data_IF_587355963112
#
_entry.id   IF_587355963112
#
_cell.length_a   1.000
_cell.length_b   1.000
_cell.length_c   1.000
_cell.angle_alpha   90.00
_cell.angle_beta   90.00
_cell.angle_gamma   90.00
#
_symmetry.space_group_name_H-M   'P 1'
#
loop_
_entity.id
_entity.type
_entity.pdbx_description
1 polymer ?
#
# COMPACT_ATOMS: atom_id res chain seq x y z
N UNK A 1 -5.41 -10.06 -22.20
CA UNK A 1 -4.91 -10.78 -21.08
C UNK A 1 -5.58 -10.50 -19.82
N UNK A 2 -7.13 -10.31 -19.64
CA UNK A 2 -7.84 -9.33 -18.75
C UNK A 2 -8.79 -10.91 -18.39
N UNK A 3 -9.14 -12.04 -19.03
CA UNK A 3 -10.42 -13.06 -18.48
C UNK A 3 -9.99 -13.50 -17.23
N UNK A 4 -8.38 -13.99 -17.66
CA UNK A 4 -7.90 -15.21 -16.56
C UNK A 4 -7.79 -14.60 -15.41
N UNK A 5 -7.83 -13.22 -15.04
CA UNK A 5 -7.29 -12.76 -13.51
C UNK A 5 -8.58 -12.87 -12.37
N UNK A 6 -9.80 -12.45 -13.48
CA UNK A 6 -10.86 -12.65 -12.55
C UNK A 6 -11.50 -13.72 -12.07
N UNK A 7 -11.42 -14.97 -13.05
CA UNK A 7 -11.68 -16.28 -12.83
C UNK A 7 -10.65 -16.84 -11.33
N UNK A 8 -9.59 -16.70 -11.60
CA UNK A 8 -8.41 -17.25 -10.48
C UNK A 8 -8.99 -16.69 -9.29
N UNK A 9 -8.79 -15.11 -8.96
CA UNK A 9 -9.11 -14.71 -7.58
C UNK A 9 -10.46 -14.99 -7.01
N UNK A 10 -12.16 -15.23 -7.73
CA UNK A 10 -13.05 -15.62 -7.18
C UNK A 10 -12.71 -17.06 -6.37
N UNK A 11 -11.70 -17.94 -7.45
CA UNK A 11 -11.40 -19.30 -6.95
C UNK A 11 -10.37 -19.25 -5.43
N UNK A 12 -9.96 -18.48 -5.76
CA UNK A 12 -8.60 -18.47 -4.59
C UNK A 12 -9.10 -17.77 -3.47
N UNK A 13 -10.43 -17.26 -3.43
CA UNK A 13 -11.43 -16.73 -1.97
C UNK A 13 -11.74 -17.32 -1.36
N UNK A 14 -12.34 -18.61 -2.71
CA UNK A 14 -13.22 -19.63 -2.45
C UNK A 14 -11.99 -20.94 -1.88
N UNK A 15 -11.44 -21.18 -1.86
CA UNK A 15 -10.74 -22.40 -1.77
C UNK A 15 -9.57 -22.11 -0.31
N UNK A 16 -8.68 -20.80 -0.27
CA UNK A 16 -8.78 -20.64 1.10
C UNK A 16 -8.82 -18.86 1.16
N UNK A 17 -9.72 -18.79 1.96
CA UNK A 17 -10.25 -17.55 2.06
C UNK A 17 -9.33 -16.33 2.71
N UNK A 18 -9.19 -17.20 4.56
CA UNK A 18 -8.02 -16.42 4.94
C UNK A 18 -6.36 -15.92 4.72
N UNK A 19 -6.36 -16.71 4.44
CA UNK A 19 -4.75 -16.86 3.65
C UNK A 19 -4.75 -15.41 2.50
N UNK A 20 -5.59 -16.13 1.46
CA UNK A 20 -5.82 -14.69 0.72
C UNK A 20 -5.77 -13.20 1.28
N UNK A 21 -7.38 -13.32 1.72
CA UNK A 21 -7.67 -12.00 2.82
C UNK A 21 -5.89 -11.82 3.17
N UNK A 22 -5.49 -12.09 4.26
CA UNK A 22 -3.96 -11.96 4.79
C UNK A 22 -3.24 -11.41 3.90
N UNK A 23 -3.22 -12.33 2.74
CA UNK A 23 -1.80 -11.71 1.68
C UNK A 23 -2.52 -10.30 1.23
N UNK A 24 -3.90 -10.04 0.65
CA UNK A 24 -3.94 -8.58 0.57
C UNK A 24 -3.85 -7.82 0.99
N UNK A 25 -3.96 -7.72 2.42
CA UNK A 25 -4.00 -6.72 3.73
C UNK A 25 -3.00 -6.45 4.02
N UNK A 26 -1.59 -7.72 3.88
CA UNK A 26 -0.25 -7.62 4.20
C UNK A 26 0.46 -6.41 2.93
N UNK A 27 -0.03 -6.70 1.75
CA UNK A 27 0.13 -5.93 0.72
C UNK A 27 -0.41 -4.88 0.59
N UNK A 28 -1.67 -4.30 0.94
CA UNK A 28 -2.39 -3.29 0.46
C UNK A 28 -2.65 -2.22 1.38
N UNK A 29 -2.80 -2.76 2.56
CA UNK A 29 -2.83 -1.51 3.61
C UNK A 29 -1.60 -0.32 4.38
N UNK A 30 -0.75 -1.03 4.11
CA UNK A 30 0.43 -0.41 4.19
C UNK A 30 0.45 1.40 3.33
N UNK A 31 -0.39 1.33 2.03
CA UNK A 31 -0.33 2.01 0.72
C UNK A 31 -1.64 2.76 1.46
N UNK A 32 -2.31 2.26 2.02
CA UNK A 32 -3.79 2.63 2.62
C UNK A 32 -3.68 3.49 3.68
N UNK A 33 -2.95 3.35 4.77
CA UNK A 33 -2.35 4.09 6.37
C UNK A 33 -1.24 5.08 5.69
N UNK A 34 -0.26 4.82 4.65
CA UNK A 34 0.52 5.70 4.37
C UNK A 34 -0.27 7.30 3.65
N UNK A 35 -1.64 6.74 2.52
CA UNK A 35 -2.36 7.97 2.04
C UNK A 35 -3.48 8.42 2.95
N UNK A 36 -3.82 7.93 4.49
CA UNK A 36 -4.63 7.99 5.08
C UNK A 36 -4.11 9.08 5.93
N UNK A 37 -2.84 8.77 6.30
CA UNK A 37 -1.79 9.80 7.22
C UNK A 37 -1.64 10.82 6.88
N UNK A 38 -1.32 10.87 5.28
CA UNK A 38 -0.58 11.80 4.54
C UNK A 38 -1.82 13.34 4.28
N UNK A 39 -3.35 12.66 4.09
CA UNK A 39 -4.44 13.33 4.51
C UNK A 39 -5.49 13.39 5.87
N UNK A 40 -4.65 13.87 6.78
CA UNK A 40 -4.60 13.90 8.10
C UNK A 40 -5.54 13.01 8.84
N UNK A 41 -5.64 11.63 8.51
CA UNK A 41 -6.17 10.62 9.29
C UNK A 41 -5.15 10.07 10.38
N UNK A 42 -5.98 9.16 11.22
CA UNK A 42 -5.28 8.30 12.23
C UNK A 42 -4.87 7.26 11.41
N UNK A 43 -4.72 6.33 12.62
CA UNK A 43 -4.25 5.27 11.98
C UNK A 43 -5.12 4.11 11.96
N UNK A 44 -6.30 4.08 13.00
CA UNK A 44 -7.11 3.25 13.59
C UNK A 44 -8.57 4.34 12.44
N UNK A 45 -8.71 5.19 11.75
CA UNK A 45 -9.40 5.65 10.22
C UNK A 45 -8.80 5.00 9.15
N UNK A 46 -7.59 4.89 8.99
CA UNK A 46 -7.20 3.86 8.03
C UNK A 46 -7.31 2.23 8.20
N UNK A 47 -7.48 1.89 9.11
CA UNK A 47 -7.70 0.53 9.34
C UNK A 47 -9.28 0.27 9.00
N UNK A 48 -9.71 1.21 9.55
CA UNK A 48 -11.64 1.24 9.19
C UNK A 48 -11.92 1.57 7.91
N UNK A 49 -11.64 2.66 7.36
CA UNK A 49 -11.36 2.67 6.13
C UNK A 49 -10.96 1.27 4.75
N UNK A 50 -9.76 0.49 5.17
CA UNK A 50 -9.63 -0.36 4.97
C UNK A 50 -9.98 -1.78 4.88
N UNK A 51 -11.30 -2.29 5.84
CA UNK A 51 -11.68 -3.12 6.28
C UNK A 51 -12.98 -3.13 5.63
N UNK A 52 -13.55 -1.80 5.77
CA UNK A 52 -14.72 -1.36 5.01
C UNK A 52 -14.78 -2.00 3.36
N UNK A 53 -13.60 -1.06 2.71
CA UNK A 53 -12.93 -1.60 1.36
C UNK A 53 -12.88 -3.14 1.35
N UNK A 54 -12.04 -3.69 2.34
CA UNK A 54 -12.08 -5.52 1.64
C UNK A 54 -13.51 -6.00 2.05
N UNK A 55 -14.38 -5.77 2.88
CA UNK A 55 -15.91 -6.27 2.63
C UNK A 55 -16.60 -6.04 1.67
N UNK A 56 -16.16 -5.01 1.29
CA UNK A 56 -17.07 -4.71 -0.38
C UNK A 56 -16.33 -5.41 -1.61
N UNK A 57 -14.98 -5.35 -1.09
CA UNK A 57 -14.65 -6.26 -2.51
C UNK A 57 -14.87 -7.66 -2.32
N UNK A 58 -14.76 -8.57 -1.03
CA UNK A 58 -15.23 -9.77 -1.11
C UNK A 58 -16.75 -9.83 -1.49
N UNK A 59 -17.64 -8.93 -1.00
CA UNK A 59 -19.00 -9.39 -1.60
C UNK A 59 -19.24 -9.19 -2.66
N UNK A 60 -18.40 -8.26 -3.92
CA UNK A 60 -18.69 -8.61 -5.19
C UNK A 60 -17.76 -9.55 -5.90
N UNK A 61 -16.88 -9.78 -5.55
CA UNK A 61 -15.89 -11.05 -5.79
C UNK A 61 -17.04 -12.58 -5.39
N UNK A 62 -17.42 -12.43 -4.55
CA UNK A 62 -18.72 -13.64 -4.21
C UNK A 62 -19.83 -13.62 -5.33
N UNK A 63 -20.24 -12.44 -5.53
CA UNK A 63 -21.47 -12.22 -6.32
C UNK A 63 -20.87 -12.69 -7.20
N UNK A 64 -19.75 -12.22 -8.01
CA UNK A 64 -19.26 -12.69 -9.09
C UNK A 64 -19.56 -11.29 -10.09
N UNK A 65 -19.82 -10.05 -9.22
CA UNK A 65 -20.27 -8.54 -9.88
C UNK A 65 -18.90 -7.68 -10.19
N UNK A 66 -17.48 -8.28 -9.92
CA UNK A 66 -16.05 -7.82 -10.19
C UNK A 66 -15.61 -8.51 -11.50
N UNK A 67 -15.09 -7.54 -12.23
CA UNK A 67 -14.38 -7.65 -13.15
C UNK A 67 -13.58 -6.50 -13.37
N UNK A 68 -11.98 -7.07 -12.58
CA UNK A 68 -11.34 -6.35 -12.64
C UNK A 68 -10.26 -5.90 -14.05
N UNK A 69 -9.91 -4.54 -14.33
CA UNK A 69 -9.07 -4.09 -15.36
C UNK A 69 -7.80 -3.56 -14.65
N UNK A 70 -7.73 -3.45 -13.50
CA UNK A 70 -6.33 -3.29 -12.76
C UNK A 70 -5.71 -4.08 -11.46
N UNK A 71 -4.78 -4.45 -10.77
CA UNK A 71 -4.58 -5.19 -9.88
C UNK A 71 -5.27 -5.22 -8.47
N UNK A 72 -5.35 -5.89 -7.66
CA UNK A 72 -7.05 -6.03 -6.11
C UNK A 72 -6.28 -4.28 -5.63
N UNK A 73 -4.87 -4.28 -5.09
CA UNK A 73 -4.14 -3.23 -4.58
C UNK A 73 -5.04 -1.94 -5.11
N UNK A 74 -4.70 -2.07 -6.58
CA UNK A 74 -5.19 -1.12 -6.99
C UNK A 74 -6.62 -0.27 -6.85
N UNK A 75 -7.59 -1.69 -7.63
CA UNK A 75 -8.79 -1.43 -6.85
C UNK A 75 -9.40 -1.25 -5.32
N UNK A 76 -8.67 -1.96 -4.36
CA UNK A 76 -9.05 -1.78 -3.00
C UNK A 76 -8.41 0.00 -2.68
N UNK A 77 -7.54 0.17 -3.18
CA UNK A 77 -7.02 1.72 -3.11
C UNK A 77 -7.99 2.80 -3.13
N UNK A 78 -8.57 2.65 -4.87
CA UNK A 78 -9.69 3.52 -5.26
C UNK A 78 -10.96 3.63 -4.56
N UNK A 79 -11.38 2.47 -3.75
CA UNK A 79 -12.32 2.47 -2.42
C UNK A 79 -12.00 3.30 -1.52
N UNK A 80 -10.88 2.96 -0.94
CA UNK A 80 -10.07 3.62 0.21
C UNK A 80 -10.34 5.24 0.26
N UNK A 81 -10.02 5.74 -1.04
CA UNK A 81 -9.24 6.67 -1.46
C UNK A 81 -10.95 7.47 -1.51
N UNK A 82 -12.15 7.05 -1.82
CA UNK A 82 -13.17 7.69 -2.15
C UNK A 82 -14.00 7.53 -0.76
N UNK A 83 -13.48 6.55 0.10
CA UNK A 83 -14.25 6.72 1.38
C UNK A 83 -13.83 7.47 2.21
N UNK A 84 -12.41 7.59 2.18
CA UNK A 84 -11.40 8.42 2.85
C UNK A 84 -11.93 10.24 2.38
N UNK A 85 -12.33 10.78 1.29
CA UNK A 85 -12.51 11.54 0.78
C UNK A 85 -14.15 11.95 1.11
N UNK A 86 -14.99 11.01 1.06
CA UNK A 86 -16.10 11.01 1.69
C UNK A 86 -16.33 11.43 2.87
N UNK A 87 -15.42 11.04 4.04
CA UNK A 87 -14.96 11.06 5.30
C UNK A 87 -14.48 12.72 5.41
N UNK A 88 -13.41 12.94 4.83
CA UNK A 88 -13.23 14.46 5.10
C UNK A 88 -14.17 15.44 5.21
N UNK A 89 -15.31 14.81 3.77
CA UNK A 89 -16.14 16.18 3.25
C UNK A 89 -17.41 16.22 5.14
N UNK A 90 -17.18 14.70 5.41
CA UNK A 90 -18.14 15.01 6.62
C UNK A 90 -17.36 15.59 7.81
N UNK A 91 -16.07 15.58 8.02
CA UNK A 91 -15.42 16.01 9.11
C UNK A 91 -15.10 17.38 9.10
N UNK A 92 -15.60 18.04 7.60
CA UNK A 92 -15.23 19.45 6.96
C UNK A 92 -16.48 19.91 7.19
N UNK A 93 -17.94 19.35 7.08
CA UNK A 93 -18.75 20.22 7.23
C UNK A 93 -19.55 19.91 8.82
N UNK A 94 -18.91 19.20 9.66
CA UNK A 94 -19.06 19.03 11.27
C UNK A 94 -18.30 20.21 11.86
N UNK A 95 -17.01 20.02 11.42
CA UNK A 95 -16.17 21.37 11.95
C UNK A 95 -16.70 22.63 11.45
N UNK A 96 -17.60 23.11 10.48
CA UNK A 96 -18.06 24.52 10.34
C UNK A 96 -19.34 24.47 11.35
N UNK A 97 -19.55 23.56 11.92
CA UNK A 97 -20.99 23.67 13.17
C UNK A 97 -20.27 23.62 14.50
N UNK A 98 -18.81 23.40 14.78
CA UNK A 98 -18.06 23.18 15.53
C UNK A 98 -16.60 23.95 15.80
N UNK A 99 -16.83 25.41 16.03
CA UNK A 99 -15.13 26.03 16.51
C UNK A 99 -14.65 25.38 17.54
N UNK A 100 -13.43 24.30 17.31
CA UNK A 100 -12.30 23.87 18.43
C UNK A 100 -11.66 23.45 17.44
N UNK A 101 -10.57 23.57 17.22
CA UNK A 101 -9.25 23.02 17.25
C UNK A 101 -8.74 21.83 18.52
N UNK A 102 -9.02 20.97 18.28
CA UNK A 102 -8.29 19.65 19.05
C UNK A 102 -6.96 19.32 18.09
N UNK A 103 -5.84 19.52 18.45
CA UNK A 103 -4.47 19.12 17.96
C UNK A 103 -4.57 16.90 18.76
N UNK A 104 -4.53 16.49 17.95
CA UNK A 104 -4.36 15.24 17.90
C UNK A 104 -2.64 15.08 18.63
N UNK A 105 -1.91 14.37 19.59
CA UNK A 105 -0.36 14.49 19.91
C UNK A 105 -0.26 12.70 19.36
N UNK A 106 0.57 12.70 19.03
CA UNK A 106 1.01 11.58 17.46
C UNK A 106 1.97 10.64 18.65
N UNK A 107 1.41 9.39 19.29
CA UNK A 107 1.88 8.19 19.24
C UNK A 107 2.72 7.33 18.55
N UNK A 108 3.48 6.79 18.11
CA UNK A 108 4.09 5.78 17.42
C UNK A 108 4.09 4.10 17.93
N UNK A 109 3.08 3.84 17.55
CA UNK A 109 3.07 2.00 17.90
C UNK A 109 3.77 1.71 17.13
N UNK A 110 5.08 1.28 17.65
CA UNK A 110 6.17 0.12 16.86
C UNK A 110 5.54 -1.26 17.14
N UNK A 111 5.13 -1.43 15.79
CA UNK A 111 5.03 -3.25 15.67
C UNK A 111 6.38 -3.95 15.34
N UNK A 112 6.77 -4.34 16.35
CA UNK A 112 7.91 -5.53 16.71
C UNK A 112 7.56 -6.41 16.30
N UNK A 113 7.60 -7.12 15.04
CA UNK A 113 8.15 -8.41 14.30
C UNK A 113 9.36 -9.36 14.06
N UNK A 114 9.51 -10.21 14.35
CA UNK A 114 10.66 -11.55 14.98
C UNK A 114 11.42 -11.02 13.90
N UNK A 115 12.90 -12.50 14.60
CA UNK A 115 14.17 -12.24 13.76
C UNK A 115 13.60 -13.08 12.40
N UNK A 116 12.66 -12.99 11.47
CA UNK A 116 13.29 -13.24 10.30
C UNK A 116 14.36 -12.27 9.47
N UNK A 117 14.91 -12.92 8.61
CA UNK A 117 16.08 -12.51 7.37
C UNK A 117 15.35 -11.01 6.64
N UNK A 118 15.01 -9.81 7.46
CA UNK A 118 14.37 -8.31 7.07
C UNK A 118 14.87 -7.99 5.89
N UNK A 119 14.48 -7.67 4.70
CA UNK A 119 14.48 -7.32 3.26
C UNK A 119 14.41 -6.24 3.89
N UNK A 120 14.28 -5.65 4.45
CA UNK A 120 14.26 -3.87 4.78
C UNK A 120 15.76 -3.40 5.32
N UNK A 121 16.34 -4.14 5.95
CA UNK A 121 18.04 -4.18 6.46
C UNK A 121 19.22 -4.71 5.16
N UNK A 122 18.43 -5.29 4.45
CA UNK A 122 19.44 -4.74 2.99
C UNK A 122 18.83 -3.66 1.92
N UNK A 123 17.55 -3.15 1.84
CA UNK A 123 17.04 -1.64 1.38
C UNK A 123 17.79 -0.40 2.32
N UNK A 124 18.23 -0.56 3.25
CA UNK A 124 18.83 0.10 4.10
C UNK A 124 19.96 0.30 3.77
N UNK A 125 20.85 -0.81 3.74
CA UNK A 125 22.14 -0.77 3.03
C UNK A 125 22.25 -0.14 1.34
N UNK A 126 21.76 0.32 1.00
CA UNK A 126 21.71 0.76 -0.69
C UNK A 126 21.31 2.23 -0.36
N UNK A 127 21.46 2.97 0.59
CA UNK A 127 21.54 4.83 0.86
C UNK A 127 20.30 5.05 0.81
N UNK A 128 20.18 6.73 1.14
CA UNK A 128 18.81 7.04 1.23
C UNK A 128 18.26 6.94 0.31
N UNK A 129 18.80 7.65 -0.87
CA UNK A 129 18.11 7.43 -2.00
C UNK A 129 17.38 6.13 -2.83
N UNK A 130 18.12 5.17 -2.78
CA UNK A 130 17.73 4.04 -3.23
C UNK A 130 16.24 3.35 -1.90
N UNK A 131 16.68 3.72 -0.85
CA UNK A 131 15.51 3.27 0.24
C UNK A 131 14.43 3.79 -0.32
N UNK A 132 14.10 5.00 -0.21
CA UNK A 132 13.43 6.13 -0.46
C UNK A 132 12.51 5.70 -1.89
N UNK A 133 13.47 5.59 -2.89
CA UNK A 133 13.23 5.38 -4.15
C UNK A 133 12.06 4.05 -4.05
N UNK A 134 12.77 3.04 -3.48
CA UNK A 134 12.04 1.68 -3.58
C UNK A 134 10.98 1.35 -2.44
N UNK A 135 10.75 2.11 -1.65
CA UNK A 135 10.07 2.32 -0.80
C UNK A 135 8.71 3.14 -1.47
N UNK A 136 9.09 4.56 -1.56
CA UNK A 136 8.04 5.00 -2.06
C UNK A 136 7.30 4.39 -3.19
N UNK A 137 7.92 3.35 -4.28
CA UNK A 137 7.61 2.77 -5.10
C UNK A 137 6.88 1.26 -5.18
N UNK A 138 7.15 0.88 -4.15
CA UNK A 138 6.98 -0.99 -3.68
C UNK A 138 6.00 -0.80 -2.56
N UNK A 139 5.91 -0.38 -2.19
CA UNK A 139 5.58 -0.10 -0.30
C UNK A 139 4.21 0.82 -0.36
N UNK A 140 4.34 2.25 -0.87
CA UNK A 140 3.96 3.78 -0.77
C UNK A 140 2.93 3.43 -1.98
N UNK A 141 3.27 2.53 -3.60
CA UNK A 141 3.07 2.70 -4.30
C UNK A 141 2.78 4.14 -5.25
N UNK A 142 3.74 5.01 -5.17
CA UNK A 142 3.66 6.15 -5.52
C UNK A 142 3.84 5.93 -7.27
N UNK A 143 3.33 7.02 -7.68
CA UNK A 143 4.20 7.36 -9.34
C UNK A 143 5.12 7.19 -9.83
N UNK A 144 6.03 6.95 -10.70
CA UNK A 144 7.60 7.24 -11.21
C UNK A 144 7.06 9.03 -11.03
N UNK A 145 6.18 9.87 -11.93
CA UNK A 145 5.86 11.36 -11.40
C UNK A 145 6.14 12.07 -10.14
N UNK A 146 5.61 11.14 -9.21
CA UNK A 146 5.32 11.52 -7.87
C UNK A 146 6.95 11.69 -7.48
N UNK A 147 7.30 10.75 -7.56
CA UNK A 147 9.04 9.96 -7.40
C UNK A 147 10.25 10.99 -7.90
N UNK A 148 9.70 11.25 -9.21
CA UNK A 148 10.56 12.42 -9.73
C UNK A 148 10.74 13.72 -9.48
N UNK A 149 9.45 14.11 -9.00
CA UNK A 149 9.28 15.70 -7.82
C UNK A 149 9.96 15.43 -6.77
N UNK A 150 9.80 14.28 -6.43
CA UNK A 150 10.12 14.25 -4.59
C UNK A 150 11.75 14.08 -4.58
N UNK A 151 12.49 13.36 -5.84
CA UNK A 151 13.77 13.65 -5.80
C UNK A 151 14.78 14.69 -6.68
N UNK A 152 13.75 15.58 -7.18
CA UNK A 152 13.91 16.71 -8.20
C UNK A 152 14.57 16.17 -9.55
N UNK A 153 14.36 14.98 -9.84
CA UNK A 153 14.29 14.61 -11.31
C UNK A 153 13.86 15.22 -12.10
N UNK A 154 14.42 15.99 -13.29
CA UNK A 154 13.73 16.76 -14.35
C UNK A 154 12.73 16.02 -15.28
N UNK A 155 12.99 14.59 -15.88
CA UNK A 155 12.22 13.55 -16.17
C UNK A 155 12.15 12.79 -15.30
N UNK A 156 10.80 11.96 -15.65
CA UNK A 156 9.88 10.28 -15.16
C UNK A 156 11.11 9.63 -15.60
N UNK A 157 11.75 9.74 -16.52
CA UNK A 157 12.87 8.49 -17.14
C UNK A 157 14.12 8.37 -16.37
N UNK A 158 14.75 9.28 -16.08
CA UNK A 158 15.40 9.60 -14.83
C UNK A 158 14.90 8.64 -13.52
N UNK A 159 13.50 9.03 -13.09
CA UNK A 159 13.17 8.45 -11.93
C UNK A 159 13.29 6.81 -12.25
N UNK A 160 12.52 6.28 -13.39
CA UNK A 160 12.41 4.78 -13.90
C UNK A 160 13.95 4.35 -13.77
N UNK A 161 15.14 5.01 -14.74
CA UNK A 161 16.30 4.74 -14.55
C UNK A 161 17.24 4.29 -13.05
N UNK A 162 16.69 5.41 -12.34
CA UNK A 162 17.33 5.40 -11.21
C UNK A 162 16.45 4.12 -10.17
N UNK A 163 15.53 3.77 -10.33
CA UNK A 163 14.30 2.93 -9.41
C UNK A 163 15.02 1.15 -9.77
N UNK A 164 15.18 1.33 -11.29
CA UNK A 164 15.98 -0.04 -11.96
C UNK A 164 17.16 -0.59 -11.33
N UNK A 165 18.21 0.79 -11.48
CA UNK A 165 19.55 0.76 -10.60
C UNK A 165 19.42 0.47 -9.45
N UNK A 166 18.60 0.96 -8.58
CA UNK A 166 18.54 0.84 -7.10
C UNK A 166 17.96 -0.78 -7.07
N UNK A 167 17.13 -1.11 -7.69
CA UNK A 167 16.69 -2.72 -7.63
C UNK A 167 17.86 -3.74 -8.42
N UNK A 168 18.59 -3.10 -8.89
CA UNK A 168 19.66 -4.37 -9.46
C UNK A 168 20.65 -4.38 -8.23
N UNK A 169 20.80 -3.23 -7.44
CA UNK A 169 21.73 -3.51 -6.38
C UNK A 169 21.57 -4.27 -5.63
N UNK A 170 19.54 -4.05 -4.57
CA UNK A 170 19.36 -4.93 -3.95
C UNK A 170 19.68 -6.24 -4.47
N UNK A 171 18.65 -6.73 -5.93
CA UNK A 171 19.04 -8.07 -5.94
C UNK A 171 20.59 -8.37 -6.22
N UNK A 172 21.51 -7.78 -6.05
CA UNK A 172 22.78 -7.97 -6.18
C UNK A 172 23.26 -8.23 -4.82
N UNK A 173 22.65 -7.50 -3.65
CA UNK A 173 22.77 -7.69 -2.23
C UNK A 173 22.03 -8.78 -1.45
N UNK A 174 21.07 -9.62 -2.42
CA UNK A 174 20.48 -10.32 -1.82
C UNK A 174 20.60 -11.76 -2.92
N UNK A 175 21.90 -12.37 -3.49
CA UNK A 175 21.54 -12.84 -4.74
C UNK A 175 21.97 -14.32 -4.19
N UNK A 176 22.80 -14.27 -3.29
CA UNK A 176 23.26 -15.67 -2.36
C UNK A 176 22.35 -16.15 -1.51
N UNK A 177 20.47 -15.62 -1.53
CA UNK A 177 19.61 -16.16 -0.67
C UNK A 177 18.57 -16.47 -1.63
N UNK A 178 18.00 -17.99 -1.07
CA UNK A 178 16.31 -17.73 -1.38
C UNK A 178 15.78 -17.21 -1.10
N UNK A 179 14.40 -17.50 -1.58
CA UNK A 179 13.29 -17.09 -1.20
C UNK A 179 12.84 -17.22 -0.09
N UNK A 180 13.01 -18.88 0.16
CA UNK A 180 12.46 -19.09 1.30
C UNK A 180 12.83 -18.80 2.77
N UNK A 181 14.40 -18.01 2.48
CA UNK A 181 14.66 -17.02 4.32
C UNK A 181 13.86 -16.22 4.16
N UNK A 182 13.04 -15.68 3.31
CA UNK A 182 12.29 -14.29 3.78
C UNK A 182 10.76 -14.69 4.03
N UNK A 183 10.07 -15.94 3.91
CA UNK A 183 8.95 -16.46 4.02
C UNK A 183 8.76 -15.89 5.97
N UNK A 184 7.80 -15.56 6.29
CA UNK A 184 7.27 -15.85 7.59
C UNK A 184 7.00 -16.87 8.15
#
# INVERSE_FOLDING_TARGET
MNATQSLSMAVDLLTDRDYTMERIYAKTYPMVRHYVREHGGSEEDAKDVFHEAMIIYYEKTVQQQLVLTSSVSTYLMGICKNRWHQELEKRSRNAELVDNPVDPIWEESGMEEQPALNLMTFVDQLGETCKSILISFYYFGQRLEQIAQQHGYQTVRSATVQKFKCLERLRKAVSHLSIDHFKP
#
